data_IF_671049987853
#
_entry.id   IF_671049987853
#
_cell.length_a   1.000
_cell.length_b   1.000
_cell.length_c   1.000
_cell.angle_alpha   90.00
_cell.angle_beta   90.00
_cell.angle_gamma   90.00
#
_symmetry.space_group_name_H-M   'P 1'
#
loop_
_entity.id
_entity.type
_entity.pdbx_description
1 polymer ?
#
# COMPACT_ATOMS: atom_id res chain seq x y z
N UNK A 1 -47.83 -13.55 16.04
CA UNK A 1 -47.00 -13.01 14.73
C UNK A 1 -46.54 -12.65 14.48
N UNK A 2 -45.34 -12.78 13.67
CA UNK A 2 -44.17 -11.94 13.16
C UNK A 2 -43.02 -11.12 14.40
N UNK A 3 -41.87 -12.01 14.43
CA UNK A 3 -40.68 -11.55 15.01
C UNK A 3 -39.58 -12.40 14.27
N UNK A 4 -39.50 -11.40 13.14
CA UNK A 4 -38.62 -12.37 12.48
C UNK A 4 -37.70 -11.48 11.29
N UNK A 5 -36.99 -10.29 11.97
CA UNK A 5 -35.98 -9.48 10.72
C UNK A 5 -34.88 -9.12 11.49
N UNK A 6 -34.50 -9.07 12.56
CA UNK A 6 -33.12 -8.14 13.00
C UNK A 6 -31.93 -9.02 13.64
N UNK A 7 -31.65 -9.77 12.33
CA UNK A 7 -30.20 -10.22 12.32
C UNK A 7 -29.41 -9.80 10.99
N UNK A 8 -30.57 -9.39 9.51
CA UNK A 8 -29.97 -8.99 9.13
C UNK A 8 -29.30 -7.46 8.70
N UNK A 9 -29.70 -6.23 9.93
CA UNK A 9 -29.37 -4.87 9.90
C UNK A 9 -28.00 -4.81 10.57
N UNK A 10 -27.23 -5.57 11.44
CA UNK A 10 -26.55 -5.38 12.32
C UNK A 10 -24.88 -5.16 11.51
N UNK A 11 -24.60 -5.93 10.50
CA UNK A 11 -23.66 -6.38 9.58
C UNK A 11 -23.55 -5.06 8.46
N UNK A 12 -24.68 -4.62 8.20
CA UNK A 12 -24.56 -3.62 7.23
C UNK A 12 -24.67 -1.70 8.03
N UNK A 13 -24.63 -1.86 9.23
CA UNK A 13 -24.41 -0.51 10.10
C UNK A 13 -22.91 -0.45 10.50
N UNK A 14 -22.38 -1.78 10.25
CA UNK A 14 -20.83 -1.18 11.08
C UNK A 14 -20.23 -1.07 9.52
N UNK A 15 -20.06 -1.55 8.37
CA UNK A 15 -20.04 -1.31 7.38
C UNK A 15 -20.30 0.23 6.51
N UNK A 16 -21.38 0.64 6.77
CA UNK A 16 -21.91 2.13 6.57
C UNK A 16 -21.19 3.51 7.46
N UNK A 17 -21.07 2.53 8.58
CA UNK A 17 -20.03 3.43 9.49
C UNK A 17 -18.43 3.59 9.15
N UNK A 18 -17.77 2.08 8.74
CA UNK A 18 -16.88 2.35 8.04
C UNK A 18 -16.84 3.21 6.58
N UNK A 19 -17.86 3.58 5.44
CA UNK A 19 -17.92 3.85 4.68
C UNK A 19 -18.45 5.59 4.87
N UNK A 20 -18.83 5.57 5.66
CA UNK A 20 -19.21 7.05 6.15
C UNK A 20 -17.85 7.91 6.62
N UNK A 21 -17.04 7.33 7.63
CA UNK A 21 -15.78 7.85 7.59
C UNK A 21 -14.73 7.88 6.65
N UNK A 22 -14.97 6.94 5.78
CA UNK A 22 -13.99 6.54 4.73
C UNK A 22 -14.03 7.94 3.40
N UNK A 23 -15.78 8.37 3.76
CA UNK A 23 -15.94 9.47 2.30
C UNK A 23 -15.78 10.59 2.93
N UNK A 24 -15.47 10.99 4.44
CA UNK A 24 -15.08 12.09 5.23
C UNK A 24 -14.08 12.17 5.31
N UNK A 25 -13.07 11.30 5.49
CA UNK A 25 -11.43 11.28 5.00
C UNK A 25 -11.86 12.05 3.68
N UNK A 26 -11.77 11.32 2.58
CA UNK A 26 -11.64 12.07 1.46
C UNK A 26 -12.20 13.15 0.89
N UNK A 27 -13.49 13.87 1.29
CA UNK A 27 -14.35 15.28 1.14
C UNK A 27 -13.03 16.33 1.70
N UNK A 28 -12.16 15.72 2.76
CA UNK A 28 -11.93 16.99 4.11
C UNK A 28 -10.12 17.07 3.87
N UNK A 29 -9.93 15.43 3.22
CA UNK A 29 -8.32 15.53 3.27
C UNK A 29 -7.81 15.24 4.63
N UNK A 30 -8.08 14.88 5.25
CA UNK A 30 -7.93 14.91 7.03
C UNK A 30 -8.39 13.69 7.57
N UNK A 31 -7.74 13.29 8.90
CA UNK A 31 -8.96 12.42 9.75
C UNK A 31 -9.27 13.33 11.01
N UNK A 32 -9.58 14.50 10.28
CA UNK A 32 -10.16 15.27 11.58
C UNK A 32 -11.48 15.63 11.74
N UNK A 33 -12.37 14.02 11.62
CA UNK A 33 -13.41 14.02 11.71
C UNK A 33 -13.92 13.68 13.40
N UNK A 34 -15.29 13.64 14.09
CA UNK A 34 -15.65 12.69 14.74
C UNK A 34 -16.52 11.83 14.13
N UNK A 35 -16.68 10.83 15.64
CA UNK A 35 -17.52 9.45 15.38
C UNK A 35 -19.06 9.61 15.10
N UNK A 36 -19.30 10.82 15.43
CA UNK A 36 -20.66 11.32 15.47
C UNK A 36 -21.19 11.87 13.92
N UNK A 37 -19.43 12.46 13.46
CA UNK A 37 -19.70 12.88 12.19
C UNK A 37 -20.14 11.85 11.17
N UNK A 38 -19.30 10.65 11.42
CA UNK A 38 -19.46 9.47 10.41
C UNK A 38 -20.97 9.00 10.87
N UNK A 39 -21.32 8.61 12.05
CA UNK A 39 -23.17 8.38 12.62
C UNK A 39 -24.03 9.45 11.38
N UNK A 40 -23.75 10.84 11.66
CA UNK A 40 -24.20 11.41 10.92
C UNK A 40 -24.49 11.85 9.54
N UNK A 41 -23.39 10.99 8.99
CA UNK A 41 -23.07 11.14 7.32
C UNK A 41 -24.07 9.58 7.02
N UNK A 42 -23.93 8.27 7.51
CA UNK A 42 -24.35 7.07 7.82
C UNK A 42 -25.63 7.68 8.06
N UNK A 43 -26.59 8.62 8.40
CA UNK A 43 -27.95 8.65 9.39
C UNK A 43 -28.41 7.79 10.02
N UNK A 44 -27.54 8.04 11.09
CA UNK A 44 -27.92 6.69 12.44
C UNK A 44 -27.79 7.35 13.51
N UNK A 45 -27.96 7.62 14.33
CA UNK A 45 -27.67 8.21 15.72
C UNK A 45 -26.56 8.53 16.26
N UNK A 46 -26.45 9.15 16.91
CA UNK A 46 -24.84 9.70 17.41
C UNK A 46 -24.27 8.88 18.63
N UNK A 47 -25.44 7.72 19.37
CA UNK A 47 -24.90 6.66 20.00
C UNK A 47 -25.01 5.40 19.12
N UNK A 48 -25.29 4.80 18.16
CA UNK A 48 -24.98 4.08 17.30
C UNK A 48 -23.76 3.41 17.02
N UNK A 49 -22.64 4.20 16.56
CA UNK A 49 -21.30 3.76 16.14
C UNK A 49 -20.84 2.95 17.96
N UNK A 50 -21.38 3.47 18.69
CA UNK A 50 -20.53 3.03 20.13
C UNK A 50 -20.85 1.59 20.12
N UNK A 51 -21.63 0.94 19.41
CA UNK A 51 -22.43 -0.79 19.77
C UNK A 51 -21.24 -1.45 18.73
N UNK A 52 -20.39 -0.68 17.73
CA UNK A 52 -19.49 -0.91 16.95
C UNK A 52 -18.57 -0.73 17.24
N UNK A 53 -17.79 0.30 17.61
CA UNK A 53 -16.75 0.83 17.66
C UNK A 53 -16.55 1.27 19.13
N UNK A 54 -15.07 1.12 19.27
CA UNK A 54 -14.99 1.28 20.87
C UNK A 54 -14.75 2.94 20.84
N UNK A 55 -14.13 3.30 19.84
CA UNK A 55 -13.30 4.42 19.81
C UNK A 55 -13.90 5.21 18.24
N UNK A 56 -12.93 5.72 18.09
CA UNK A 56 -12.61 6.69 16.99
C UNK A 56 -11.84 6.16 16.09
N UNK A 57 -10.71 5.19 17.23
CA UNK A 57 -8.98 4.65 16.65
C UNK A 57 -9.95 3.50 16.04
N UNK A 58 -10.65 3.09 16.54
CA UNK A 58 -11.11 1.40 16.28
C UNK A 58 -11.84 1.62 15.27
N UNK A 59 -12.64 2.65 14.85
CA UNK A 59 -13.15 2.81 13.44
C UNK A 59 -12.25 2.97 12.62
N UNK A 60 -11.19 4.05 13.10
CA UNK A 60 -10.10 4.50 11.91
C UNK A 60 -9.19 3.51 11.13
N UNK A 61 -8.50 2.31 12.29
CA UNK A 61 -8.26 0.97 12.11
C UNK A 61 -9.72 0.19 10.79
N UNK A 62 -10.08 0.28 10.72
CA UNK A 62 -11.40 -0.42 9.89
C UNK A 62 -10.91 0.24 8.36
N UNK A 63 -10.78 1.96 8.64
CA UNK A 63 -10.90 2.27 7.42
C UNK A 63 -9.43 2.40 6.97
N UNK A 64 -8.55 2.16 7.76
CA UNK A 64 -6.95 1.92 7.38
C UNK A 64 -7.26 0.80 6.51
N UNK A 65 -7.79 -0.57 7.01
CA UNK A 65 -8.06 -2.22 5.98
C UNK A 65 -8.44 -1.33 4.74
N UNK A 66 -9.66 -0.87 4.58
CA UNK A 66 -9.54 -0.35 3.02
C UNK A 66 -8.87 0.40 2.71
N UNK A 67 -8.24 1.51 2.66
CA UNK A 67 -6.87 2.24 2.52
C UNK A 67 -6.06 1.12 1.66
N UNK A 68 -5.82 -0.23 2.31
CA UNK A 68 -4.73 -1.15 1.97
C UNK A 68 -5.43 -2.07 1.09
N UNK A 69 -6.57 -2.23 0.69
CA UNK A 69 -7.26 -2.45 -0.05
C UNK A 69 -7.07 -1.73 -1.63
N UNK A 70 -7.36 -0.40 -1.42
CA UNK A 70 -7.51 0.22 -2.39
C UNK A 70 -5.95 0.69 -3.04
N UNK A 71 -5.20 0.25 -2.11
CA UNK A 71 -3.68 0.61 -3.24
C UNK A 71 -3.49 -0.88 -3.27
N UNK A 72 -3.65 -2.29 -3.05
CA UNK A 72 -3.65 -3.60 -3.69
C UNK A 72 -4.69 -3.68 -4.77
N UNK A 73 -5.62 -2.90 -5.13
CA UNK A 73 -6.51 -2.61 -6.00
C UNK A 73 -5.70 -2.02 -7.46
N UNK A 74 -5.12 -0.90 -6.80
CA UNK A 74 -4.19 0.22 -8.21
C UNK A 74 -3.62 -0.93 -8.44
N UNK A 75 -2.46 -1.35 -7.36
CA UNK A 75 -1.19 -2.06 -7.72
C UNK A 75 -1.94 -3.96 -8.59
N UNK A 76 -2.76 -3.84 -7.82
CA UNK A 76 -3.20 -4.86 -9.25
C UNK A 76 -3.82 -4.80 -10.54
N UNK A 77 -4.59 -3.39 -10.78
CA UNK A 77 -4.90 -3.59 -11.99
C UNK A 77 -3.28 -3.19 -13.04
N UNK A 78 -2.20 -2.32 -12.27
CA UNK A 78 -1.10 -2.11 -13.05
C UNK A 78 -0.41 -3.37 -13.53
N UNK A 79 -0.07 -4.23 -12.50
CA UNK A 79 -0.08 -5.41 -13.02
C UNK A 79 -0.38 -6.44 -13.97
N UNK A 80 -1.91 -6.37 -13.61
CA UNK A 80 -2.29 -6.85 -15.03
C UNK A 80 -2.44 -6.43 -16.41
N UNK A 81 -2.26 -5.15 -16.87
CA UNK A 81 -1.97 -4.24 -17.50
C UNK A 81 -0.28 -4.28 -18.09
N UNK A 82 -0.11 -4.66 -17.46
CA UNK A 82 1.74 -5.29 -17.86
C UNK A 82 2.08 -6.73 -18.05
N UNK A 83 1.23 -7.80 -17.44
CA UNK A 83 0.98 -8.82 -17.46
C UNK A 83 1.91 -9.75 -19.38
N UNK A 84 1.52 -8.71 -19.71
CA UNK A 84 2.26 -9.47 -21.48
C UNK A 84 3.36 -8.51 -22.04
N UNK A 85 3.18 -7.77 -21.28
CA UNK A 85 4.66 -6.51 -22.04
C UNK A 85 5.66 -7.59 -22.12
N UNK A 86 6.62 -7.73 -22.52
CA UNK A 86 8.42 -7.84 -23.09
C UNK A 86 8.81 -7.48 -22.20
N UNK A 87 8.51 -6.20 -21.86
CA UNK A 87 9.41 -5.34 -21.44
C UNK A 87 9.44 -5.32 -19.67
N UNK A 88 9.92 -6.29 -18.46
CA UNK A 88 9.91 -6.69 -17.41
C UNK A 88 9.77 -5.12 -16.64
N UNK A 89 10.75 -4.52 -16.51
CA UNK A 89 11.55 -3.39 -16.40
C UNK A 89 10.30 -2.46 -16.48
N UNK A 90 9.67 -2.17 -16.94
CA UNK A 90 8.55 -0.87 -17.57
C UNK A 90 7.37 -1.64 -16.60
N UNK A 91 7.13 -2.84 -15.84
CA UNK A 91 6.06 -3.27 -15.36
C UNK A 91 7.04 -2.99 -13.71
N UNK A 92 8.16 -2.93 -13.18
CA UNK A 92 8.80 -2.67 -12.41
C UNK A 92 8.51 -1.29 -11.68
N UNK A 93 8.79 -0.49 -13.09
CA UNK A 93 8.63 1.06 -12.76
C UNK A 93 7.20 1.39 -12.64
N UNK A 94 6.53 0.95 -13.50
CA UNK A 94 4.85 0.98 -12.89
C UNK A 94 4.35 0.96 -11.55
N UNK A 95 4.98 -0.22 -11.34
CA UNK A 95 4.24 -0.54 -9.58
C UNK A 95 4.97 0.42 -8.66
N UNK A 96 6.34 1.26 -8.89
CA UNK A 96 6.87 2.19 -8.22
C UNK A 96 5.59 3.10 -8.20
N UNK A 97 5.64 3.64 -9.53
CA UNK A 97 4.83 4.92 -10.05
C UNK A 97 3.30 5.08 -9.41
N UNK A 98 2.65 3.42 -9.68
CA UNK A 98 1.41 3.72 -9.16
C UNK A 98 1.17 3.71 -7.30
N UNK A 99 2.60 3.34 -6.96
CA UNK A 99 2.86 3.65 -5.63
C UNK A 99 2.87 4.67 -4.83
N UNK A 100 3.99 5.53 -5.71
CA UNK A 100 3.56 7.34 -5.75
C UNK A 100 1.98 8.04 -6.10
N UNK A 101 1.78 7.58 -7.00
CA UNK A 101 0.37 8.15 -7.73
C UNK A 101 -0.86 8.04 -6.41
N UNK A 102 -0.77 6.53 -5.70
CA UNK A 102 -1.61 6.64 -4.86
C UNK A 102 -1.54 7.25 -3.70
N UNK A 103 -0.23 7.31 -3.01
CA UNK A 103 -0.07 8.09 -1.73
C UNK A 103 -0.09 9.43 -2.00
N UNK A 104 0.05 10.32 -3.50
CA UNK A 104 -0.40 11.29 -3.47
C UNK A 104 -1.29 11.76 -3.59
N UNK A 105 -2.67 11.08 -4.40
CA UNK A 105 -3.94 11.38 -4.83
C UNK A 105 -4.93 10.79 -3.51
N UNK A 106 -3.90 10.31 -2.64
CA UNK A 106 -4.50 9.66 -0.92
C UNK A 106 -4.15 10.02 0.24
N UNK A 107 -4.00 11.17 0.28
CA UNK A 107 -2.70 11.40 1.41
C UNK A 107 -2.89 11.44 2.97
N UNK A 108 -4.37 11.37 2.74
CA UNK A 108 -5.13 11.29 4.29
C UNK A 108 -5.48 9.51 4.53
N UNK A 109 -5.63 8.59 3.55
CA UNK A 109 -5.32 7.17 3.75
C UNK A 109 -4.06 6.77 3.42
N UNK A 110 -2.77 7.29 3.25
CA UNK A 110 -1.56 6.83 2.79
C UNK A 110 -1.02 7.11 4.22
N UNK A 111 -1.33 8.38 5.01
CA UNK A 111 -0.93 8.61 6.45
C UNK A 111 -1.49 7.67 7.19
N UNK A 112 -2.98 7.62 7.42
CA UNK A 112 -3.46 6.18 8.26
C UNK A 112 -2.75 4.82 7.69
N UNK A 113 -2.21 4.44 6.74
CA UNK A 113 -1.80 3.32 6.72
C UNK A 113 -0.45 3.36 7.58
N UNK A 114 0.31 4.73 7.34
CA UNK A 114 1.84 3.80 8.16
C UNK A 114 1.76 4.77 9.14
N UNK A 115 1.20 5.54 9.48
CA UNK A 115 1.52 6.63 10.58
C UNK A 115 0.78 5.52 12.32
N UNK A 116 1.39 5.91 12.92
CA UNK A 116 0.58 5.09 14.89
C UNK A 116 0.10 6.42 15.61
N UNK A 117 -1.47 5.83 14.99
CA UNK A 117 -2.11 7.34 15.60
C UNK A 117 -2.93 7.05 16.81
N UNK A 118 -2.10 6.18 17.32
CA UNK A 118 -2.16 5.67 18.98
C UNK A 118 -3.08 4.04 19.07
N UNK A 119 -1.81 3.60 20.22
CA UNK A 119 -2.29 1.59 20.36
C UNK A 119 -2.68 1.26 19.03
N UNK A 120 -2.19 0.86 18.45
CA UNK A 120 -2.44 0.11 17.31
C UNK A 120 -2.26 -1.76 18.39
N UNK A 121 -3.60 -2.29 18.61
CA UNK A 121 -3.72 -3.12 19.35
C UNK A 121 -3.29 -4.45 17.93
N UNK A 122 -1.80 -5.51 18.91
CA UNK A 122 -1.05 -5.68 18.60
C UNK A 122 -1.74 -6.74 17.25
N UNK A 123 -2.91 -7.77 17.91
CA UNK A 123 -3.64 -8.51 17.40
C UNK A 123 -4.38 -7.99 15.57
N UNK A 124 -4.73 -7.09 15.77
CA UNK A 124 -4.81 -6.45 14.55
C UNK A 124 -4.20 -5.81 13.50
N UNK A 125 -2.54 -6.14 13.87
CA UNK A 125 -1.46 -6.02 12.53
C UNK A 125 -1.84 -7.31 11.85
N UNK A 126 -2.83 -6.74 10.56
CA UNK A 126 -3.25 -8.10 9.79
C UNK A 126 -1.91 -7.73 8.78
N UNK A 127 -0.63 -8.13 9.01
CA UNK A 127 -0.16 -8.21 8.25
C UNK A 127 -0.06 -8.77 6.83
N UNK A 128 -0.65 -9.77 6.62
CA UNK A 128 -1.31 -10.54 5.31
C UNK A 128 -1.95 -9.36 4.53
N UNK A 129 -2.77 -8.60 4.54
CA UNK A 129 -2.91 -7.16 3.70
C UNK A 129 -2.16 -6.11 3.62
N UNK A 130 -1.14 -6.51 4.62
CA UNK A 130 -0.10 -5.16 4.66
C UNK A 130 0.77 -5.95 3.47
N UNK A 131 0.73 -7.10 3.36
CA UNK A 131 1.93 -8.11 2.75
C UNK A 131 1.20 -8.16 0.66
N UNK A 132 -0.24 -7.97 0.95
CA UNK A 132 -0.67 -8.22 -0.55
C UNK A 132 0.01 -7.42 -1.76
N UNK A 133 -0.12 -6.26 -1.59
CA UNK A 133 0.50 -5.12 -2.60
C UNK A 133 2.55 -5.66 -2.24
N UNK A 134 2.79 -5.90 -1.35
CA UNK A 134 4.14 -6.32 -1.27
C UNK A 134 4.51 -7.50 -2.55
N UNK A 135 3.49 -8.59 -2.24
CA UNK A 135 3.72 -9.45 -3.45
C UNK A 135 3.45 -9.28 -4.55
N UNK A 136 2.71 -8.36 -5.06
CA UNK A 136 2.64 -8.08 -6.45
C UNK A 136 3.87 -7.41 -7.36
N UNK A 137 4.83 -6.58 -6.24
CA UNK A 137 5.83 -6.17 -6.69
C UNK A 137 7.09 -7.37 -6.70
N UNK A 138 6.54 -8.08 -5.11
CA UNK A 138 7.62 -9.26 -5.40
C UNK A 138 7.60 -9.63 -6.69
N UNK A 139 6.84 -10.76 -7.52
CA UNK A 139 6.59 -11.13 -8.66
C UNK A 139 6.11 -10.14 -9.93
N UNK A 140 6.48 -9.00 -9.91
CA UNK A 140 6.85 -8.41 -10.67
C UNK A 140 8.66 -8.22 -10.80
N UNK A 141 9.17 -8.39 -9.66
CA UNK A 141 10.91 -8.42 -9.91
C UNK A 141 11.20 -9.56 -10.16
N UNK A 142 10.63 -11.05 -9.33
CA UNK A 142 10.93 -12.34 -10.33
C UNK A 142 10.68 -12.46 -11.69
N UNK A 143 9.70 -12.12 -12.31
CA UNK A 143 9.46 -12.52 -13.71
C UNK A 143 10.92 -11.39 -14.36
N UNK A 144 11.12 -10.33 -13.90
CA UNK A 144 12.28 -9.52 -14.14
C UNK A 144 13.67 -10.57 -14.00
N UNK A 145 13.57 -10.80 -13.18
CA UNK A 145 14.67 -11.37 -13.03
C UNK A 145 15.20 -13.12 -13.96
N UNK A 146 14.31 -13.55 -14.00
CA UNK A 146 13.46 -14.73 -15.19
C UNK A 146 14.07 -13.99 -16.22
N UNK A 147 13.57 -13.36 -16.39
CA UNK A 147 13.47 -13.23 -18.14
C UNK A 147 15.14 -12.66 -18.46
N UNK A 148 15.68 -11.78 -17.61
CA UNK A 148 17.06 -11.37 -17.66
C UNK A 148 18.09 -12.69 -17.40
N UNK A 149 17.98 -13.41 -17.03
CA UNK A 149 18.84 -14.95 -16.92
C UNK A 149 19.03 -15.77 -18.22
N UNK A 150 17.93 -15.35 -18.74
CA UNK A 150 17.87 -16.30 -20.14
C UNK A 150 17.60 -17.47 -19.85
N UNK A 151 17.28 -18.56 -21.06
CA UNK A 151 16.41 -19.53 -20.72
C UNK A 151 17.54 -20.61 -20.41
N UNK A 152 17.94 -20.51 -19.02
CA UNK A 152 19.40 -21.87 -18.57
C UNK A 152 20.29 -22.15 -17.87
N UNK A 153 20.08 -20.77 -16.94
CA UNK A 153 21.09 -21.55 -15.84
C UNK A 153 21.23 -20.65 -14.38
N UNK A 154 20.46 -19.44 -14.27
CA UNK A 154 19.78 -19.39 -13.03
C UNK A 154 18.43 -19.47 -12.93
N UNK A 155 18.28 -20.43 -11.51
CA UNK A 155 17.60 -20.56 -10.12
C UNK A 155 18.03 -19.21 -9.83
N UNK A 156 16.63 -18.24 -10.21
CA UNK A 156 16.47 -17.35 -9.61
C UNK A 156 16.32 -17.21 -8.26
N UNK A 157 17.57 -17.20 -6.94
CA UNK A 157 17.14 -17.10 -6.04
C UNK A 157 16.01 -16.12 -5.43
N UNK A 158 14.85 -16.80 -5.22
CA UNK A 158 14.00 -16.31 -4.46
C UNK A 158 14.61 -15.12 -3.03
N UNK A 159 15.22 -16.15 -2.77
CA UNK A 159 15.92 -14.70 -1.86
C UNK A 159 16.07 -13.52 -2.24
N UNK A 160 17.19 -13.41 -3.44
CA UNK A 160 17.67 -11.99 -4.65
C UNK A 160 16.50 -11.30 -4.66
N UNK A 161 15.10 -11.92 -5.79
CA UNK A 161 14.17 -11.17 -5.49
C UNK A 161 13.18 -10.83 -4.30
N UNK A 162 13.36 -10.83 -3.06
CA UNK A 162 12.74 -10.60 -2.44
C UNK A 162 13.68 -9.37 -1.41
N UNK A 163 15.12 -9.60 -1.71
CA UNK A 163 15.91 -8.37 -0.95
C UNK A 163 15.79 -7.17 -2.17
N UNK A 164 15.28 -7.70 -3.25
CA UNK A 164 15.45 -6.06 -4.73
C UNK A 164 14.06 -5.92 -4.42
N UNK A 165 12.97 -6.81 -4.17
CA UNK A 165 11.66 -5.91 -4.05
C UNK A 165 11.67 -5.28 -2.37
N UNK A 166 12.12 -5.61 -1.77
CA UNK A 166 12.71 -4.90 -0.37
C UNK A 166 13.19 -3.83 -0.54
N UNK A 167 14.05 -3.61 -0.98
CA UNK A 167 14.84 -2.08 -1.22
C UNK A 167 14.07 -1.56 -2.10
N UNK A 168 13.11 -2.18 -3.30
CA UNK A 168 12.21 -1.06 -3.77
C UNK A 168 11.09 -0.67 -3.20
N UNK A 169 10.80 -1.57 -2.04
CA UNK A 169 9.65 -1.17 -1.69
C UNK A 169 9.81 0.02 -0.49
N UNK A 170 11.26 -0.18 0.12
CA UNK A 170 11.70 1.13 0.79
C UNK A 170 11.86 2.72 0.13
N UNK A 171 12.32 2.36 -1.14
CA UNK A 171 12.77 3.15 -1.80
C UNK A 171 11.28 3.72 -2.46
N UNK A 172 10.65 3.28 -3.11
CA UNK A 172 8.98 3.69 -3.13
C UNK A 172 8.39 4.61 -2.13
N UNK A 173 8.29 4.18 -0.44
CA UNK A 173 7.40 4.25 0.16
C UNK A 173 8.80 5.53 0.84
N UNK A 174 9.86 5.48 0.75
CA UNK A 174 10.66 6.77 1.52
C UNK A 174 10.27 7.93 0.83
N UNK A 175 10.37 8.11 -0.87
CA UNK A 175 9.94 8.59 -2.05
C UNK A 175 8.30 9.41 -1.57
N UNK A 176 7.36 8.58 -1.30
CA UNK A 176 6.34 8.99 -1.25
C UNK A 176 6.33 9.98 0.02
N UNK A 177 6.81 9.71 0.87
CA UNK A 177 6.55 10.26 2.29
C UNK A 177 7.75 11.35 2.19
N UNK A 178 8.61 11.47 1.84
CA UNK A 178 9.70 12.87 1.64
C UNK A 178 8.56 13.78 0.46
N UNK A 179 8.15 13.14 -0.47
CA UNK A 179 7.21 14.30 -1.62
C UNK A 179 5.75 14.63 -0.72
N UNK A 180 5.08 13.70 0.07
CA UNK A 180 4.34 14.09 1.16
C UNK A 180 4.27 15.10 1.94
N UNK A 181 5.49 15.50 2.33
CA UNK A 181 5.82 16.17 3.85
C UNK A 181 6.87 17.56 2.72
N UNK A 182 7.00 17.28 1.81
CA UNK A 182 7.47 18.41 1.02
C UNK A 182 8.94 18.48 1.07
N UNK A 183 9.56 17.52 1.75
CA UNK A 183 10.93 17.67 2.24
C UNK A 183 11.90 17.15 0.92
N UNK A 184 11.66 17.02 -0.52
CA UNK A 184 12.19 16.74 -1.38
C UNK A 184 12.18 18.03 -2.06
N UNK A 185 11.84 19.45 -1.71
CA UNK A 185 11.62 20.48 -2.35
C UNK A 185 12.78 21.26 -1.90
N UNK A 186 12.63 21.03 -0.64
CA UNK A 186 13.64 21.64 0.84
C UNK A 186 15.43 21.14 0.05
N UNK A 187 15.59 19.60 -0.23
CA UNK A 187 16.66 19.62 -0.32
C UNK A 187 17.24 20.20 -1.51
N UNK A 188 16.42 19.83 -2.64
CA UNK A 188 16.47 19.61 -4.06
C UNK A 188 15.06 20.62 -5.33
N UNK A 189 15.31 21.33 -5.28
CA UNK A 189 13.58 22.19 -5.76
C UNK A 189 13.35 21.83 -7.45
N UNK A 190 14.64 20.87 -8.14
CA UNK A 190 14.46 20.57 -8.55
C UNK A 190 14.08 18.73 -9.07
N UNK A 191 14.18 18.20 -7.91
CA UNK A 191 13.89 16.94 -7.96
C UNK A 191 12.37 16.37 -8.09
N UNK A 192 11.93 15.06 -8.51
CA UNK A 192 11.18 14.78 -9.27
C UNK A 192 10.66 13.55 -8.53
N UNK A 193 9.57 13.00 -7.75
CA UNK A 193 9.68 11.54 -7.17
C UNK A 193 9.59 10.61 -8.32
N UNK A 194 9.28 10.83 -9.26
CA UNK A 194 9.23 10.10 -10.04
C UNK A 194 10.61 9.54 -11.15
N UNK A 195 11.15 10.87 -11.03
CA UNK A 195 12.90 10.72 -11.80
C UNK A 195 13.59 9.88 -10.84
N UNK A 196 13.28 10.25 -9.56
CA UNK A 196 14.14 9.70 -8.78
C UNK A 196 13.78 8.16 -8.45
N UNK A 197 12.52 7.90 -8.51
CA UNK A 197 12.12 6.29 -8.20
C UNK A 197 12.61 5.47 -9.66
N UNK A 198 12.57 6.21 -10.87
CA UNK A 198 13.16 6.00 -11.94
C UNK A 198 14.18 5.20 -11.94
N UNK A 199 15.28 6.84 -11.61
CA UNK A 199 16.87 6.23 -11.92
C UNK A 199 17.30 5.33 -10.64
N UNK A 200 16.46 5.38 -9.77
CA UNK A 200 17.39 4.32 -8.40
C UNK A 200 16.82 3.35 -8.63
N UNK A 201 15.69 2.84 -9.03
CA UNK A 201 15.01 2.04 -9.90
C UNK A 201 16.28 0.79 -10.64
N UNK A 202 16.12 1.58 -11.81
CA UNK A 202 17.11 0.83 -12.63
C UNK A 202 18.17 1.23 -12.32
N UNK A 203 19.58 2.05 -11.52
CA UNK A 203 20.60 1.41 -10.64
C UNK A 203 20.71 0.17 -9.66
N UNK A 204 19.52 0.22 -9.30
CA UNK A 204 19.44 -0.94 -8.30
C UNK A 204 19.35 -2.46 -9.49
N UNK A 205 18.09 -2.53 -10.29
CA UNK A 205 18.06 -3.35 -10.74
C UNK A 205 19.09 -3.59 -11.84
N UNK A 206 20.21 -2.73 -12.36
CA UNK A 206 21.35 -2.90 -13.14
C UNK A 206 22.30 -3.74 -12.31
N UNK A 207 22.68 -3.47 -10.82
CA UNK A 207 23.61 -3.91 -9.48
C UNK A 207 23.26 -5.16 -9.46
N UNK A 208 22.24 -6.23 -10.00
CA UNK A 208 21.71 -7.21 -8.86
C UNK A 208 22.64 -8.48 -9.73
N UNK A 209 23.39 -7.96 -10.95
CA UNK A 209 24.38 -9.11 -11.57
C UNK A 209 25.68 -8.94 -10.88
N UNK A 210 25.95 -8.33 -10.14
CA UNK A 210 27.31 -8.08 -9.07
C UNK A 210 26.62 -8.54 -7.41
N UNK A 211 25.34 -8.70 -7.15
CA UNK A 211 24.95 -9.64 -5.86
C UNK A 211 24.86 -10.98 -6.24
N UNK A 212 24.93 -11.45 -6.79
CA UNK A 212 24.88 -13.09 -7.51
C UNK A 212 25.93 -13.40 -7.45
N UNK A 213 27.11 -12.61 -7.98
CA UNK A 213 28.68 -13.22 -7.79
C UNK A 213 29.01 -13.12 -6.34
N UNK A 214 28.60 -11.96 -5.42
CA UNK A 214 29.38 -11.78 -4.48
C UNK A 214 29.17 -12.79 -3.53
N UNK A 215 27.64 -13.02 -3.38
CA UNK A 215 26.57 -14.10 -2.55
C UNK A 215 27.73 -15.76 -2.57
N UNK A 216 27.68 -16.03 -4.00
CA UNK A 216 28.58 -17.50 -4.65
C UNK A 216 29.62 -17.36 -4.09
N UNK A 217 30.37 -16.20 -4.07
CA UNK A 217 32.05 -16.01 -3.48
C UNK A 217 32.21 -16.49 -1.73
N UNK A 218 31.07 -16.46 -0.97
CA UNK A 218 30.65 -16.46 0.63
C UNK A 218 30.63 -17.72 0.77
N UNK A 219 29.91 -18.32 0.25
CA UNK A 219 29.85 -20.14 0.44
C UNK A 219 30.79 -21.41 0.28
N UNK A 220 32.24 -20.53 -0.07
CA UNK A 220 32.97 -21.53 -0.76
C UNK A 220 34.16 -21.58 0.34
#
# INVERSE_FOLDING_TARGET
MNNSNNGYHHGHLRDSLILAAAALIEEQGSLSFSITDAAKRAGVSSAAPYRHFQDKNDLLDNVRDLAFMGLHQALEETQQQHRHNSDTVAAVYAMGLTYLKYARGKRAFFSLMWEDHGQMQPERQNLAQKSVGFSLLLTSVENHLIQRSGKGVYSTNQQTALHVATQLWALAHGVATLEGSQMLDMFDKSAQAENILIEATSALLAGVANIDTKLAGQTG
#
